data_IF_659167840391
#
_entry.id   IF_659167840391
#
_cell.length_a   1.000
_cell.length_b   1.000
_cell.length_c   1.000
_cell.angle_alpha   90.00
_cell.angle_beta   90.00
_cell.angle_gamma   90.00
#
_symmetry.space_group_name_H-M   'P 1'
#
loop_
_entity.id
_entity.type
_entity.pdbx_description
1 polymer ?
#
# COMPACT_ATOMS: atom_id res chain seq x y z
N UNK A 1 -6.76 47.35 -4.39
CA UNK A 1 -6.98 47.40 -3.02
C UNK A 1 -6.63 45.55 -3.12
N UNK A 2 -5.67 45.12 -2.56
CA UNK A 2 -5.05 43.26 -2.60
C UNK A 2 -5.98 43.09 -1.27
N UNK A 3 -6.66 41.88 -1.77
CA UNK A 3 -7.60 41.65 -0.59
C UNK A 3 -6.94 40.88 0.75
N UNK A 4 -7.74 40.67 1.71
CA UNK A 4 -6.97 39.89 3.09
C UNK A 4 -6.31 38.56 2.99
N UNK A 5 -7.35 37.98 2.15
CA UNK A 5 -7.09 36.80 1.45
C UNK A 5 -5.53 36.26 0.63
N UNK A 6 -5.55 36.82 0.04
CA UNK A 6 -3.90 36.74 -0.56
C UNK A 6 -2.71 36.72 -0.09
N UNK A 7 -2.57 37.90 1.47
CA UNK A 7 -1.91 37.56 2.68
C UNK A 7 -1.31 36.16 2.99
N UNK A 8 -2.86 35.78 3.63
CA UNK A 8 -3.12 33.99 4.49
C UNK A 8 -2.27 33.04 3.61
N UNK A 9 -2.51 33.07 2.31
CA UNK A 9 -1.66 32.01 1.36
C UNK A 9 -0.12 31.96 1.55
N UNK A 10 0.18 33.08 1.31
CA UNK A 10 1.51 33.57 1.31
C UNK A 10 2.34 32.81 2.30
N UNK A 11 1.78 33.36 3.40
CA UNK A 11 2.18 32.40 5.09
C UNK A 11 2.15 31.51 5.00
N UNK A 12 1.15 30.45 4.63
CA UNK A 12 1.01 29.21 5.05
C UNK A 12 2.30 28.44 4.02
N UNK A 13 2.11 29.07 3.18
CA UNK A 13 2.97 28.55 1.66
C UNK A 13 4.62 28.02 2.48
N UNK A 14 4.95 29.34 3.14
CA UNK A 14 6.44 29.80 3.83
C UNK A 14 6.38 28.75 4.74
N UNK A 15 5.63 28.86 5.69
CA UNK A 15 5.78 27.62 6.66
C UNK A 15 6.09 26.35 6.51
N UNK A 16 5.16 25.63 4.94
CA UNK A 16 5.29 24.62 4.41
C UNK A 16 6.46 24.37 4.10
N UNK A 17 7.50 25.29 3.48
CA UNK A 17 8.54 25.57 2.68
C UNK A 17 9.58 25.20 4.00
N UNK A 18 9.75 25.69 5.44
CA UNK A 18 10.88 25.49 6.49
C UNK A 18 10.55 24.65 7.52
N UNK A 19 9.24 23.28 7.19
CA UNK A 19 9.54 22.12 7.59
C UNK A 19 10.21 21.18 6.69
N UNK A 20 10.42 21.39 5.74
CA UNK A 20 11.11 20.43 4.44
C UNK A 20 12.82 20.15 5.05
N UNK A 21 13.26 21.40 5.63
CA UNK A 21 15.07 21.11 6.30
C UNK A 21 15.06 20.20 7.20
N UNK A 22 14.94 18.77 7.19
CA UNK A 22 15.28 18.03 7.98
C UNK A 22 16.63 17.17 7.92
N UNK A 23 17.62 17.25 8.54
CA UNK A 23 18.45 16.65 8.36
C UNK A 23 18.92 14.78 8.27
N UNK A 24 18.47 14.53 6.83
CA UNK A 24 17.89 13.04 6.80
C UNK A 24 19.42 12.12 7.09
N UNK A 25 19.49 11.79 8.52
CA UNK A 25 20.77 10.63 8.71
C UNK A 25 20.31 9.50 7.79
N UNK A 26 21.40 9.30 7.08
CA UNK A 26 21.22 7.78 5.90
C UNK A 26 22.35 6.58 6.38
N UNK A 27 21.79 6.16 7.24
CA UNK A 27 22.18 4.81 7.91
C UNK A 27 23.02 4.02 6.48
N UNK A 28 24.08 3.50 6.56
CA UNK A 28 24.93 2.59 5.56
C UNK A 28 25.01 1.41 6.67
N UNK A 29 24.18 0.63 6.07
CA UNK A 29 24.58 -0.83 7.01
C UNK A 29 26.13 -1.34 5.82
N UNK A 30 26.95 -2.12 6.88
CA UNK A 30 28.25 -2.83 6.30
C UNK A 30 27.98 -3.31 5.51
N UNK A 31 28.67 -3.39 4.40
CA UNK A 31 29.33 -4.18 3.19
C UNK A 31 28.88 -5.88 3.47
N UNK A 32 28.08 -6.63 2.79
CA UNK A 32 28.17 -8.26 3.11
C UNK A 32 27.41 -8.44 2.06
N UNK A 33 27.42 -10.03 1.93
CA UNK A 33 26.57 -10.75 0.63
C UNK A 33 24.97 -10.63 1.15
N UNK A 34 24.68 -9.49 1.99
CA UNK A 34 22.90 -9.78 2.62
C UNK A 34 22.35 -8.26 1.91
N UNK A 35 21.22 -8.60 1.38
CA UNK A 35 20.59 -7.73 0.83
C UNK A 35 19.46 -6.58 2.12
N UNK A 36 19.86 -5.47 2.13
CA UNK A 36 19.72 -4.72 3.17
C UNK A 36 18.65 -3.38 2.78
N UNK A 37 17.21 -2.68 2.57
CA UNK A 37 16.90 -1.74 2.03
C UNK A 37 17.64 -0.50 2.70
N UNK A 38 17.86 0.51 2.31
CA UNK A 38 18.42 1.69 2.00
C UNK A 38 17.55 2.58 2.09
N UNK A 39 17.50 3.66 2.75
CA UNK A 39 17.10 5.15 1.82
C UNK A 39 18.21 5.91 1.46
N UNK A 40 18.14 6.51 0.02
CA UNK A 40 19.51 6.90 -0.47
C UNK A 40 18.84 8.02 -1.09
N UNK A 41 19.15 9.29 -1.11
CA UNK A 41 19.03 10.65 -1.70
C UNK A 41 17.59 10.82 -1.71
N UNK A 42 16.68 10.25 -0.17
CA UNK A 42 14.73 10.23 -0.09
C UNK A 42 14.12 9.03 -1.13
N UNK A 43 15.22 7.91 -1.18
CA UNK A 43 14.11 7.14 -2.05
C UNK A 43 14.80 5.81 -1.59
N UNK A 44 13.94 5.00 -1.80
CA UNK A 44 13.99 3.46 -1.31
C UNK A 44 15.75 2.78 -2.23
N UNK A 45 16.34 2.06 -1.71
CA UNK A 45 16.92 1.20 -3.02
C UNK A 45 17.75 0.02 -1.72
N UNK A 46 18.38 -0.87 -2.26
CA UNK A 46 18.72 -2.09 -2.00
C UNK A 46 20.30 -1.93 -1.45
N UNK A 47 20.96 -2.29 -0.73
CA UNK A 47 22.33 -2.02 -0.54
C UNK A 47 22.85 -3.98 -0.58
N UNK A 48 23.77 -4.10 -1.22
CA UNK A 48 24.21 -5.73 -1.32
C UNK A 48 26.09 -5.33 -2.19
N UNK A 49 26.54 -5.87 -0.83
CA UNK A 49 27.98 -6.08 -1.31
C UNK A 49 28.57 -5.03 -1.80
N UNK A 50 28.14 -3.29 -0.74
CA UNK A 50 28.42 -2.54 -0.43
C UNK A 50 28.02 -1.55 -2.03
N UNK A 51 27.71 -1.90 -3.06
CA UNK A 51 26.83 -1.52 -4.00
C UNK A 51 25.31 -0.90 -3.58
N UNK A 52 24.88 0.20 -3.58
CA UNK A 52 23.30 0.38 -3.84
C UNK A 52 23.26 0.60 -4.95
N UNK A 53 22.08 -0.36 -5.48
CA UNK A 53 21.11 -0.01 -6.26
C UNK A 53 19.64 0.31 -6.24
N UNK A 54 19.41 1.62 -6.52
CA UNK A 54 18.20 2.17 -6.86
C UNK A 54 17.18 1.09 -7.63
N UNK A 55 15.90 1.27 -6.22
CA UNK A 55 14.79 0.36 -6.65
C UNK A 55 14.39 1.35 -7.35
N UNK A 56 14.36 1.05 -8.70
CA UNK A 56 13.35 1.59 -9.58
C UNK A 56 11.96 1.91 -9.66
N UNK A 57 11.20 2.63 -10.72
CA UNK A 57 9.31 2.96 -10.11
C UNK A 57 8.92 1.53 -10.08
N UNK A 58 9.33 0.18 -10.88
CA UNK A 58 8.93 -0.66 -10.78
C UNK A 58 9.37 -2.21 -10.84
N UNK A 59 10.74 -1.98 -9.95
CA UNK A 59 11.53 -2.41 -9.33
C UNK A 59 12.76 -2.93 -10.00
N UNK A 60 13.19 -2.81 -10.75
CA UNK A 60 14.04 -2.98 -11.89
C UNK A 60 15.81 -3.15 -10.98
N UNK A 61 15.93 -3.31 -9.63
CA UNK A 61 16.94 -3.02 -9.22
C UNK A 61 16.67 -4.65 -8.30
N UNK A 62 15.44 -4.97 -8.11
CA UNK A 62 15.51 -6.41 -7.21
C UNK A 62 16.24 -7.68 -7.72
N UNK A 63 15.83 -7.52 -9.35
CA UNK A 63 16.19 -9.48 -9.93
C UNK A 63 17.92 -9.32 -10.24
N UNK A 64 18.35 -8.11 -10.10
CA UNK A 64 19.85 -7.85 -10.04
C UNK A 64 20.60 -8.68 -9.23
N UNK A 65 20.08 -8.01 -8.09
CA UNK A 65 20.78 -8.04 -6.68
C UNK A 65 20.35 -9.55 -6.36
N UNK A 66 19.15 -10.43 -6.67
CA UNK A 66 18.63 -11.80 -6.43
C UNK A 66 19.29 -12.69 -7.19
N UNK A 67 19.62 -12.31 -8.21
CA UNK A 67 19.97 -13.25 -9.56
C UNK A 67 20.84 -14.13 -9.33
N UNK A 68 21.29 -14.28 -8.34
CA UNK A 68 22.25 -15.36 -8.17
C UNK A 68 21.80 -17.09 -7.48
N UNK A 69 20.27 -16.17 -7.18
CA UNK A 69 19.35 -17.20 -6.28
C UNK A 69 18.02 -17.39 -7.48
N UNK A 70 17.74 -18.68 -7.79
CA UNK A 70 16.88 -18.99 -8.69
C UNK A 70 15.36 -18.60 -7.95
N UNK A 71 15.39 -18.99 -6.80
CA UNK A 71 14.20 -19.19 -5.84
C UNK A 71 13.63 -17.53 -5.22
N UNK A 72 14.77 -16.84 -5.20
CA UNK A 72 14.39 -15.35 -4.43
C UNK A 72 14.31 -14.47 -6.09
N UNK A 73 14.39 -14.72 -7.26
CA UNK A 73 15.09 -14.30 -8.53
C UNK A 73 13.16 -14.54 -9.00
N UNK A 74 12.63 -16.22 -8.73
CA UNK A 74 10.71 -15.93 -9.17
C UNK A 74 10.02 -15.16 -8.45
N UNK A 75 10.17 -14.66 -7.13
CA UNK A 75 9.40 -14.04 -6.19
C UNK A 75 9.56 -12.66 -6.82
N UNK A 76 10.83 -12.21 -7.47
CA UNK A 76 11.27 -10.99 -7.95
C UNK A 76 10.21 -10.48 -8.96
N UNK A 77 10.55 -11.77 -9.68
CA UNK A 77 10.03 -11.71 -11.36
C UNK A 77 8.26 -11.35 -11.13
N UNK A 78 8.06 -11.81 -9.90
CA UNK A 78 6.28 -12.08 -9.57
C UNK A 78 5.91 -10.58 -8.99
N UNK A 79 6.81 -10.22 -8.50
CA UNK A 79 7.16 -8.95 -7.80
C UNK A 79 7.01 -7.72 -9.20
N UNK A 80 7.56 -7.88 -9.75
CA UNK A 80 7.45 -7.01 -11.28
C UNK A 80 6.57 -6.86 -11.97
N UNK A 81 6.08 -8.52 -12.25
CA UNK A 81 4.59 -8.78 -12.95
C UNK A 81 3.69 -7.65 -12.62
N UNK A 82 3.23 -7.82 -11.31
CA UNK A 82 2.32 -7.04 -10.62
C UNK A 82 2.53 -6.35 -10.35
N UNK A 83 3.59 -5.67 -9.98
CA UNK A 83 3.79 -3.91 -10.31
C UNK A 83 3.26 -3.42 -11.34
N UNK A 84 4.18 -3.64 -12.92
CA UNK A 84 3.89 -3.39 -14.14
C UNK A 84 2.20 -3.57 -13.91
N UNK A 85 1.65 -4.57 -14.04
CA UNK A 85 0.50 -5.11 -14.47
C UNK A 85 -0.74 -4.05 -13.71
N UNK A 86 -0.25 -3.97 -12.32
CA UNK A 86 -1.29 -3.09 -11.71
C UNK A 86 -0.83 -1.56 -12.18
N UNK A 87 -0.11 -1.18 -12.87
CA UNK A 87 0.20 0.42 -13.09
C UNK A 87 -0.33 0.51 -14.56
N UNK A 88 -0.40 -0.89 -15.28
CA UNK A 88 -0.76 -0.39 -16.92
C UNK A 88 -2.86 -0.42 -16.63
N UNK A 89 -2.93 -1.21 -15.87
CA UNK A 89 -4.24 -1.54 -15.37
C UNK A 89 -5.23 -0.55 -14.97
N UNK A 90 -4.14 0.35 -13.95
CA UNK A 90 -4.97 1.49 -13.43
C UNK A 90 -4.63 2.65 -14.05
N UNK A 91 -3.64 3.25 -14.93
CA UNK A 91 -3.45 4.11 -16.29
C UNK A 91 -4.77 3.81 -17.10
N UNK A 92 -5.06 2.69 -17.78
CA UNK A 92 -6.70 2.24 -18.52
C UNK A 92 -7.77 2.57 -17.46
N UNK A 93 -7.74 2.33 -16.21
CA UNK A 93 -8.64 2.78 -15.34
C UNK A 93 -8.69 3.95 -15.04
N UNK A 94 -8.35 4.88 -14.72
CA UNK A 94 -7.82 6.78 -14.94
C UNK A 94 -8.58 6.79 -16.23
N UNK A 95 -7.67 6.13 -17.20
CA UNK A 95 -7.70 7.37 -18.50
C UNK A 95 -9.44 7.24 -18.98
N UNK A 96 -9.88 5.61 -18.50
CA UNK A 96 -11.36 5.46 -18.90
C UNK A 96 -12.39 6.49 -17.91
N UNK A 97 -11.70 6.19 -16.53
CA UNK A 97 -12.54 7.32 -16.05
C UNK A 97 -12.66 8.99 -16.07
N UNK A 98 -11.47 9.16 -16.53
CA UNK A 98 -11.48 10.81 -17.24
C UNK A 98 -12.11 10.91 -18.41
N UNK A 99 -12.48 10.02 -19.43
CA UNK A 99 -12.83 10.12 -20.26
C UNK A 99 -14.34 10.19 -20.26
N UNK A 100 -14.84 9.04 -19.09
CA UNK A 100 -15.83 9.27 -19.13
C UNK A 100 -16.66 10.60 -18.43
N UNK A 101 -15.82 11.26 -17.56
CA UNK A 101 -16.33 12.36 -16.60
C UNK A 101 -16.14 13.63 -18.08
N UNK A 102 -15.37 13.39 -18.67
CA UNK A 102 -15.20 14.51 -19.67
C UNK A 102 -16.06 14.39 -20.72
N UNK A 103 -16.73 13.12 -20.85
CA UNK A 103 -17.87 13.27 -22.03
C UNK A 103 -19.24 13.29 -21.24
N UNK A 104 -19.60 13.18 -19.90
CA UNK A 104 -20.53 14.17 -19.36
C UNK A 104 -20.63 15.55 -18.89
N UNK A 105 -19.36 16.31 -18.58
CA UNK A 105 -19.45 17.27 -18.89
C UNK A 105 -19.31 18.12 -20.16
N UNK A 106 -19.36 17.03 -21.41
CA UNK A 106 -19.34 17.51 -22.57
C UNK A 106 -21.06 17.70 -23.57
N UNK A 107 -21.71 16.67 -22.80
CA UNK A 107 -22.94 16.45 -22.64
C UNK A 107 -23.84 17.20 -22.22
N UNK A 108 -23.57 17.64 -20.90
CA UNK A 108 -24.08 18.52 -20.36
C UNK A 108 -24.22 20.34 -21.01
N UNK A 109 -22.90 20.34 -21.68
CA UNK A 109 -22.91 21.42 -22.84
C UNK A 109 -23.55 21.47 -24.15
N UNK A 110 -23.96 20.47 -24.33
CA UNK A 110 -24.68 19.86 -25.52
C UNK A 110 -26.04 19.90 -26.00
N UNK A 111 -26.66 19.18 -26.73
CA UNK A 111 -27.85 18.49 -26.68
C UNK A 111 -27.47 17.30 -25.20
N UNK A 112 -28.72 17.22 -24.73
CA UNK A 112 -28.82 16.02 -23.85
C UNK A 112 -28.89 14.67 -24.04
N UNK A 113 -28.45 14.19 -24.68
CA UNK A 113 -28.45 12.30 -25.22
C UNK A 113 -28.02 11.38 -24.34
N UNK A 114 -29.26 11.08 -23.73
CA UNK A 114 -29.47 10.17 -22.64
C UNK A 114 -28.31 9.03 -23.04
N UNK A 115 -28.33 8.37 -24.44
CA UNK A 115 -27.52 7.05 -24.91
C UNK A 115 -25.82 7.78 -24.55
N UNK A 116 -25.40 9.07 -24.72
CA UNK A 116 -23.83 9.18 -24.28
C UNK A 116 -23.85 9.27 -23.23
N UNK A 117 -25.05 9.90 -21.94
CA UNK A 117 -25.00 9.87 -20.89
C UNK A 117 -24.92 8.47 -20.18
N UNK A 118 -25.48 7.08 -20.76
CA UNK A 118 -24.99 6.05 -19.94
C UNK A 118 -23.76 5.51 -20.29
N UNK A 119 -23.40 5.76 -21.85
CA UNK A 119 -22.04 5.28 -21.87
C UNK A 119 -20.93 6.14 -20.91
N UNK A 120 -20.74 7.08 -20.87
CA UNK A 120 -19.93 7.95 -20.02
C UNK A 120 -20.08 7.56 -18.49
N UNK A 121 -21.14 7.35 -18.06
CA UNK A 121 -21.03 6.75 -17.05
C UNK A 121 -20.67 5.13 -16.80
N UNK A 122 -21.05 4.25 -17.97
CA UNK A 122 -19.93 3.04 -17.84
C UNK A 122 -18.75 3.09 -17.75
N UNK A 123 -18.12 4.32 -18.56
CA UNK A 123 -16.99 4.12 -18.68
C UNK A 123 -16.19 4.91 -17.39
N UNK A 124 -16.93 5.47 -16.71
CA UNK A 124 -16.70 6.65 -15.27
C UNK A 124 -16.18 5.00 -13.81
N UNK A 125 -17.45 4.45 -14.18
CA UNK A 125 -17.60 3.08 -13.05
C UNK A 125 -16.27 1.92 -13.33
N UNK A 126 -16.17 1.98 -14.72
CA UNK A 126 -15.65 0.81 -15.56
C UNK A 126 -14.35 1.32 -14.99
N UNK A 127 -13.77 2.29 -15.43
CA UNK A 127 -12.74 2.87 -15.40
C UNK A 127 -12.34 2.94 -13.55
N UNK A 128 -13.28 3.09 -13.13
CA UNK A 128 -12.69 3.14 -11.38
C UNK A 128 -12.66 1.83 -10.98
N UNK A 129 -13.46 0.90 -11.50
CA UNK A 129 -13.46 -0.63 -11.03
C UNK A 129 -11.81 -0.87 -11.57
N UNK A 130 -11.63 -1.04 -12.84
CA UNK A 130 -9.92 -0.99 -13.26
C UNK A 130 -9.12 -0.38 -12.55
N UNK A 131 -9.41 0.83 -11.96
CA UNK A 131 -8.12 1.83 -11.20
C UNK A 131 -8.19 0.67 -9.94
N UNK A 132 -9.08 0.30 -9.22
CA UNK A 132 -9.06 -0.33 -8.01
C UNK A 132 -8.44 -1.43 -8.21
N UNK A 133 -8.88 -2.26 -9.45
CA UNK A 133 -7.86 -3.65 -9.59
C UNK A 133 -6.44 -3.54 -9.89
N UNK A 134 -5.80 -2.13 -10.69
CA UNK A 134 -4.55 -2.07 -10.73
C UNK A 134 -3.66 -2.12 -9.20
N UNK A 135 -4.52 -1.05 -8.26
CA UNK A 135 -4.37 -1.14 -7.06
C UNK A 135 -4.16 -2.12 -6.06
N UNK A 136 -4.55 -3.11 -6.39
CA UNK A 136 -4.48 -4.19 -5.43
C UNK A 136 -4.20 -5.30 -6.21
N UNK A 137 -3.47 -5.15 -7.39
CA UNK A 137 -2.50 -5.81 -7.74
C UNK A 137 -0.81 -5.52 -7.22
N UNK A 138 -1.05 -4.13 -7.37
CA UNK A 138 0.28 -3.08 -6.84
C UNK A 138 1.01 -3.75 -5.09
N UNK A 139 -0.65 -3.65 -4.51
CA UNK A 139 -0.57 -4.29 -3.22
C UNK A 139 0.15 -5.28 -3.00
N UNK A 140 -0.75 -6.41 -3.88
CA UNK A 140 -0.52 -7.63 -4.00
C UNK A 140 1.15 -8.16 -4.16
N UNK A 141 1.68 -7.28 -5.31
CA UNK A 141 3.48 -7.05 -5.23
C UNK A 141 3.95 -7.15 -3.62
N UNK A 142 3.69 -6.55 -3.15
CA UNK A 142 4.34 -6.28 -1.53
C UNK A 142 4.94 -7.68 -1.26
N UNK A 143 4.33 -8.62 -0.93
CA UNK A 143 5.10 -9.62 -0.12
C UNK A 143 6.17 -10.30 -0.87
N UNK A 144 5.89 -10.28 -2.27
CA UNK A 144 6.63 -10.89 -3.23
C UNK A 144 8.27 -10.44 -3.42
N UNK A 145 8.26 -8.82 -3.32
CA UNK A 145 9.71 -7.97 -2.69
C UNK A 145 9.76 -8.71 -1.28
N UNK A 146 9.37 -8.50 -0.34
CA UNK A 146 10.38 -8.90 0.93
C UNK A 146 10.35 -10.67 0.96
N UNK A 147 9.75 -11.30 0.50
CA UNK A 147 10.26 -12.58 -0.03
C UNK A 147 11.19 -13.20 -0.77
N UNK A 148 11.15 -12.01 -1.91
CA UNK A 148 13.05 -12.09 -2.91
C UNK A 148 13.87 -11.94 -1.87
N UNK A 149 14.11 -11.05 -0.86
CA UNK A 149 15.06 -10.23 0.07
C UNK A 149 15.01 -11.61 1.05
N UNK A 150 13.96 -12.15 1.59
CA UNK A 150 14.42 -13.09 2.93
C UNK A 150 14.98 -14.08 2.14
N UNK A 151 14.14 -14.59 1.30
CA UNK A 151 14.73 -15.65 0.61
C UNK A 151 16.33 -15.72 0.26
N UNK A 152 16.53 -14.96 -0.12
CA UNK A 152 18.01 -14.80 -1.01
C UNK A 152 18.72 -14.30 0.79
N UNK A 153 18.57 -13.57 1.77
CA UNK A 153 19.43 -13.46 2.72
C UNK A 153 19.42 -14.91 3.77
N UNK A 154 18.65 -15.32 3.97
CA UNK A 154 18.33 -16.75 4.24
C UNK A 154 19.12 -17.66 3.53
N UNK A 155 19.58 -18.16 2.50
CA UNK A 155 20.51 -18.28 1.83
C UNK A 155 21.61 -18.02 1.33
N UNK A 156 21.90 -17.07 1.75
CA UNK A 156 23.66 -16.83 1.65
C UNK A 156 24.21 -16.97 3.50
N UNK A 157 24.89 -18.13 3.00
CA UNK A 157 25.79 -18.73 4.34
C UNK A 157 26.37 -17.40 5.05
N UNK A 158 26.11 -17.14 6.39
CA UNK A 158 26.96 -16.28 7.15
C UNK A 158 28.19 -16.40 7.54
N UNK A 159 28.58 -17.17 6.86
CA UNK A 159 29.89 -17.52 6.80
C UNK A 159 30.95 -16.66 5.78
N UNK A 160 30.26 -16.52 4.67
CA UNK A 160 30.67 -15.44 4.04
C UNK A 160 30.94 -13.80 4.29
N UNK A 161 32.07 -13.27 4.98
CA UNK A 161 32.36 -12.15 5.81
C UNK A 161 32.48 -11.81 7.25
N UNK A 162 32.58 -13.28 7.93
CA UNK A 162 33.05 -12.34 9.46
C UNK A 162 34.75 -13.12 9.00
N UNK A 163 35.96 -12.56 9.06
CA UNK A 163 36.95 -12.77 8.88
C UNK A 163 36.93 -13.87 10.51
N UNK A 164 37.53 -15.34 10.13
CA UNK A 164 37.72 -15.79 11.28
C UNK A 164 38.41 -15.47 12.70
N UNK A 165 38.88 -14.19 12.11
CA UNK A 165 39.68 -13.90 13.53
C UNK A 165 39.17 -12.16 13.54
N UNK A 166 38.00 -12.11 13.96
CA UNK A 166 37.16 -11.10 14.24
C UNK A 166 37.27 -11.71 15.61
N UNK A 167 38.35 -11.10 16.58
CA UNK A 167 38.62 -11.04 18.01
C UNK A 167 36.84 -10.91 18.21
N UNK A 168 36.26 -11.43 19.69
CA UNK A 168 34.90 -11.70 19.94
C UNK A 168 34.94 -10.19 20.20
N UNK A 169 33.83 -9.43 19.52
CA UNK A 169 34.45 -8.04 20.35
C UNK A 169 33.60 -7.97 21.49
N UNK A 170 34.19 -7.33 22.17
CA UNK A 170 34.05 -7.82 23.80
C UNK A 170 32.84 -7.45 23.78
N UNK A 171 31.36 -7.95 23.24
CA UNK A 171 30.10 -7.11 23.45
C UNK A 171 30.46 -6.08 24.72
N UNK A 172 29.84 -4.64 24.16
CA UNK A 172 29.97 -3.70 25.64
C UNK A 172 28.59 -4.24 26.41
N UNK A 173 29.54 -4.41 27.64
CA UNK A 173 28.58 -5.03 28.72
C UNK A 173 27.52 -3.81 28.40
N UNK A 174 26.32 -4.05 27.74
CA UNK A 174 25.02 -3.68 28.27
C UNK A 174 24.80 -3.86 29.53
N UNK A 175 25.04 -3.66 30.54
CA UNK A 175 24.32 -3.46 31.94
C UNK A 175 23.47 -3.68 31.13
N UNK A 176 22.67 -4.29 31.07
CA UNK A 176 20.84 -4.59 30.85
C UNK A 176 20.31 -4.07 32.34
N UNK A 177 19.87 -2.66 32.18
CA UNK A 177 19.69 -2.44 33.30
C UNK A 177 18.71 -3.30 34.20
N UNK A 178 18.83 -3.69 35.52
CA UNK A 178 18.34 -5.29 35.78
C UNK A 178 16.85 -4.83 35.53
N UNK A 179 16.01 -5.80 35.06
CA UNK A 179 14.69 -6.13 34.34
C UNK A 179 13.67 -5.33 35.46
N UNK A 180 12.93 -4.43 35.14
CA UNK A 180 11.62 -3.76 35.90
C UNK A 180 11.20 -5.24 36.83
N UNK A 181 11.37 -4.55 37.97
CA UNK A 181 10.80 -5.43 39.10
C UNK A 181 8.91 -5.95 38.23
N UNK A 182 9.33 -7.51 38.20
CA UNK A 182 8.19 -7.86 37.79
C UNK A 182 7.04 -7.73 38.54
N UNK A 183 6.38 -6.53 37.53
CA UNK A 183 4.72 -6.80 37.95
C UNK A 183 4.09 -7.82 38.58
N UNK A 184 3.32 -7.67 39.93
CA UNK A 184 2.45 -9.22 40.31
C UNK A 184 1.57 -9.46 38.73
N UNK A 185 1.37 -10.36 38.27
CA UNK A 185 0.73 -10.76 37.17
C UNK A 185 -0.78 -9.90 36.96
N UNK A 186 -1.16 -9.72 36.33
CA UNK A 186 -2.88 -8.57 36.80
C UNK A 186 -3.22 -9.46 37.01
N UNK A 187 -4.37 -9.04 38.21
CA UNK A 187 -4.99 -10.06 38.53
C UNK A 187 -6.14 -10.97 37.16
N UNK A 188 -6.41 -12.71 37.17
CA UNK A 188 -7.57 -12.65 36.11
C UNK A 188 -8.02 -11.81 35.51
N UNK A 189 -8.23 -11.17 34.08
CA UNK A 189 -9.54 -10.82 33.69
C UNK A 189 -10.86 -11.54 34.17
N UNK A 190 -11.43 -11.22 35.02
CA UNK A 190 -12.80 -11.59 34.87
C UNK A 190 -13.72 -11.63 33.66
N UNK A 191 -13.58 -12.26 32.86
CA UNK A 191 -14.00 -12.76 31.92
C UNK A 191 -15.43 -12.41 31.65
N UNK A 192 -15.82 -11.26 31.69
CA UNK A 192 -17.08 -11.07 31.86
C UNK A 192 -17.98 -12.02 31.11
N UNK A 193 -19.35 -12.26 31.82
CA UNK A 193 -19.95 -13.58 31.42
C UNK A 193 -20.30 -12.89 29.60
N UNK A 194 -20.27 -14.13 28.97
CA UNK A 194 -21.01 -13.86 27.31
C UNK A 194 -22.28 -13.28 27.55
N UNK A 195 -22.42 -11.93 26.85
CA UNK A 195 -23.39 -11.32 26.48
C UNK A 195 -24.57 -12.23 26.24
N UNK A 196 -25.68 -12.06 26.80
CA UNK A 196 -26.95 -13.08 26.83
C UNK A 196 -27.52 -13.13 25.24
N UNK A 197 -27.99 -13.76 24.84
CA UNK A 197 -28.13 -14.67 23.09
C UNK A 197 -28.91 -13.26 22.55
N UNK A 198 -28.28 -12.85 21.63
CA UNK A 198 -29.18 -11.76 20.63
C UNK A 198 -30.59 -12.37 20.71
N UNK A 199 -31.88 -12.24 21.24
CA UNK A 199 -32.95 -12.85 20.41
C UNK A 199 -32.81 -12.80 18.91
N UNK A 200 -33.61 -14.02 18.37
CA UNK A 200 -33.68 -13.74 16.50
C UNK A 200 -34.24 -12.85 16.51
N UNK A 201 -33.81 -12.32 15.11
CA UNK A 201 -34.54 -11.29 14.50
C UNK A 201 -36.26 -11.41 14.82
N UNK A 202 -36.99 -10.50 15.01
CA UNK A 202 -38.35 -10.83 14.66
C UNK A 202 -38.69 -11.29 13.17
N UNK A 203 -39.29 -12.27 12.80
CA UNK A 203 -39.77 -12.87 11.51
C UNK A 203 -40.29 -11.84 10.83
N UNK A 204 -39.98 -11.79 9.79
CA UNK A 204 -40.77 -10.72 8.60
C UNK A 204 -42.06 -10.21 8.50
N UNK A 205 -42.34 -9.17 8.63
CA UNK A 205 -44.35 -9.49 8.86
C UNK A 205 -44.69 -9.92 7.65
N UNK A 206 -45.77 -10.73 7.83
CA UNK A 206 -45.97 -11.58 6.76
C UNK A 206 -46.63 -10.37 5.86
N UNK A 207 -46.49 -10.58 4.75
CA UNK A 207 -47.09 -10.03 3.53
C UNK A 207 -48.34 -9.87 4.06
N UNK A 208 -48.90 -8.11 3.92
CA UNK A 208 -50.63 -8.27 3.98
C UNK A 208 -50.78 -8.31 2.61
N UNK A 209 -52.37 -9.21 3.09
CA UNK A 209 -53.01 -9.26 1.76
C UNK A 209 -53.35 -8.56 0.58
N UNK A 210 -53.15 -8.93 -0.07
CA UNK A 210 -52.86 -7.60 -1.82
C UNK A 210 -54.44 -7.16 -1.44
N UNK A 211 -54.99 -6.33 -1.68
CA UNK A 211 -56.45 -5.36 -1.73
C UNK A 211 -57.11 -6.40 -2.57
N UNK A 212 -58.07 -7.03 -2.91
CA UNK A 212 -58.95 -7.46 -3.54
C UNK A 212 -58.92 -6.97 -4.93
N UNK A 213 -58.79 -6.79 -6.44
CA UNK A 213 -59.08 -5.97 -7.33
C UNK A 213 -60.33 -5.19 -7.39
N UNK A 214 -60.45 -4.00 -7.51
CA UNK A 214 -62.01 -3.19 -7.22
C UNK A 214 -62.23 -3.45 -8.63
N UNK A 215 -63.28 -3.47 -8.84
CA UNK A 215 -64.59 -4.16 -10.11
C UNK A 215 -64.72 -2.70 -11.11
N UNK A 216 -64.11 -1.48 -10.49
CA UNK A 216 -64.39 -0.50 -11.40
C UNK A 216 -63.21 0.02 -11.68
N UNK A 217 -61.61 -0.36 -11.83
CA UNK A 217 -60.51 -0.53 -12.80
C UNK A 217 -60.92 -1.01 -14.39
N UNK A 218 -60.70 -0.10 -15.12
CA UNK A 218 -60.88 -0.30 -17.00
C UNK A 218 -59.88 -1.25 -17.06
N UNK A 219 -60.09 -1.78 -18.34
CA UNK A 219 -58.66 -2.82 -18.80
C UNK A 219 -57.48 -1.89 -19.57
#
# INVERSE_FOLDING_TARGET
MEGPRLRRLTTLATLCATLATGCSSSYRPRPGPRVAMIIDEGQPALAHDGQVTSIGLFGDGLEEVVASNPRAREHAETFFNYTVGGFVVGLLGAGATGAGAGMLIANEAGSEQTSIRVASFGLMFGGLALGLTGAFLQLAAQPHFFDAINIYNDEVDPGFGMPADFPPTPLPIMTVPPPPPVLPPPPPVEVAPPPPPVPPPDAPPSPEPEPAPSPDDPP
#
